data_IF_483827464247
#
_entry.id   IF_483827464247
#
_cell.length_a   1.000
_cell.length_b   1.000
_cell.length_c   1.000
_cell.angle_alpha   90.00
_cell.angle_beta   90.00
_cell.angle_gamma   90.00
#
_symmetry.space_group_name_H-M   'P 1'
#
loop_
_entity.id
_entity.type
_entity.pdbx_description
1 polymer ?
#
# COMPACT_ATOMS: atom_id res chain seq x y z
N UNK A 1 2.35 14.35 8.14
CA UNK A 1 1.36 12.88 8.07
C UNK A 1 2.07 11.42 7.28
N UNK A 2 2.18 10.31 7.47
CA UNK A 2 2.38 9.78 6.50
C UNK A 2 1.38 8.93 5.65
N UNK A 3 2.24 8.53 4.03
CA UNK A 3 1.15 8.21 3.27
C UNK A 3 2.31 7.10 2.37
N UNK A 4 1.35 6.48 2.29
CA UNK A 4 1.95 4.86 1.23
C UNK A 4 1.02 4.47 0.08
N UNK A 5 1.70 3.91 -0.91
CA UNK A 5 0.75 2.75 -1.81
C UNK A 5 0.95 1.42 -1.20
N UNK A 6 0.05 0.84 -1.40
CA UNK A 6 -0.08 -0.40 -1.53
C UNK A 6 0.23 -1.45 -2.67
N UNK A 7 0.70 -2.54 -2.54
CA UNK A 7 0.49 -3.60 -3.47
C UNK A 7 -0.41 -4.41 -3.41
N UNK A 8 -1.46 -4.83 -4.29
CA UNK A 8 -2.75 -5.13 -4.14
C UNK A 8 -2.02 -6.83 -4.36
N UNK A 9 -3.09 -7.37 -3.33
CA UNK A 9 -3.40 -8.74 -2.91
C UNK A 9 -4.12 -9.47 -4.15
N UNK A 10 -3.88 -11.07 -4.64
CA UNK A 10 -3.94 -11.84 -5.38
C UNK A 10 -5.42 -11.58 -5.70
N UNK A 11 -6.38 -11.01 -4.55
CA UNK A 11 -7.90 -11.05 -4.55
C UNK A 11 -8.52 -9.45 -4.64
N UNK A 12 -7.12 -8.59 -4.84
CA UNK A 12 -7.63 -7.29 -5.28
C UNK A 12 -7.12 -7.10 -6.66
N UNK A 13 -6.42 -7.56 -6.92
CA UNK A 13 -6.11 -7.61 -8.32
C UNK A 13 -4.95 -8.97 -8.56
N UNK A 14 -6.01 -10.22 -9.11
CA UNK A 14 -5.16 -10.79 -9.88
C UNK A 14 -4.11 -11.08 -10.80
N UNK A 15 -4.06 -10.18 -11.98
CA UNK A 15 -3.63 -9.95 -12.89
C UNK A 15 -1.97 -9.30 -12.76
N UNK A 16 -1.87 -7.90 -11.65
CA UNK A 16 -1.52 -7.82 -11.25
C UNK A 16 -0.55 -8.69 -10.37
N UNK A 17 -1.11 -9.38 -9.45
CA UNK A 17 -0.29 -10.34 -8.49
C UNK A 17 0.61 -11.66 -9.34
N UNK A 18 -0.30 -12.06 -10.38
CA UNK A 18 -0.37 -13.42 -10.95
C UNK A 18 0.87 -12.78 -12.15
N UNK A 19 0.75 -12.12 -12.23
CA UNK A 19 2.20 -11.23 -13.77
C UNK A 19 3.43 -11.21 -12.78
N UNK A 20 3.54 -10.62 -11.95
CA UNK A 20 4.69 -10.55 -10.96
C UNK A 20 4.97 -11.40 -10.27
N UNK A 21 4.19 -12.40 -9.73
CA UNK A 21 4.66 -13.73 -9.37
C UNK A 21 5.50 -14.36 -10.45
N UNK A 22 5.14 -14.76 -11.65
CA UNK A 22 5.25 -15.54 -12.59
C UNK A 22 6.90 -14.95 -13.40
N UNK A 23 6.72 -13.63 -13.08
CA UNK A 23 7.99 -12.47 -13.90
C UNK A 23 9.27 -12.75 -12.71
N UNK A 24 9.10 -12.61 -11.28
CA UNK A 24 9.83 -12.29 -11.02
C UNK A 24 9.89 -12.95 -9.22
N UNK A 25 8.88 -14.10 -9.28
CA UNK A 25 8.71 -14.52 -8.05
C UNK A 25 8.47 -13.83 -6.75
N UNK A 26 8.64 -13.05 -6.71
CA UNK A 26 8.52 -11.86 -5.07
C UNK A 26 7.50 -10.23 -6.03
N UNK A 27 6.61 -10.74 -5.40
CA UNK A 27 5.50 -9.41 -5.59
C UNK A 27 5.84 -8.50 -4.68
N UNK A 28 6.48 -8.39 -3.53
CA UNK A 28 7.43 -7.78 -2.71
C UNK A 28 7.74 -6.15 -3.73
N UNK A 29 8.35 -6.28 -5.17
CA UNK A 29 9.02 -5.95 -5.66
C UNK A 29 8.10 -5.12 -6.96
N UNK A 30 6.85 -5.87 -6.79
CA UNK A 30 5.78 -5.40 -8.06
C UNK A 30 6.29 -3.63 -8.34
N UNK A 31 6.56 -3.04 -9.17
CA UNK A 31 5.90 -1.65 -9.46
C UNK A 31 4.45 -1.50 -9.83
N UNK A 32 4.61 0.17 -9.81
CA UNK A 32 3.17 0.57 -10.19
C UNK A 32 2.73 0.18 -11.47
N UNK A 33 1.32 -0.29 -11.95
CA UNK A 33 1.00 -0.73 -12.72
C UNK A 33 -0.04 0.64 -13.27
N UNK A 34 0.43 1.01 -14.60
CA UNK A 34 -0.19 2.18 -15.36
C UNK A 34 -1.52 2.06 -15.39
N UNK A 35 -2.12 1.02 -15.24
CA UNK A 35 -3.61 0.80 -15.92
C UNK A 35 -4.67 0.52 -14.45
N UNK A 36 -4.11 0.08 -13.37
CA UNK A 36 -4.72 -0.42 -12.21
C UNK A 36 -4.45 0.51 -10.78
N UNK A 37 -5.45 1.04 -10.74
CA UNK A 37 -5.51 2.09 -9.34
C UNK A 37 -5.05 1.55 -8.28
N UNK A 38 -5.79 0.37 -7.88
CA UNK A 38 -5.13 -0.36 -6.60
C UNK A 38 -3.96 -0.79 -6.40
N UNK A 39 -3.10 -0.43 -6.89
CA UNK A 39 -1.38 -0.40 -7.00
C UNK A 39 -0.95 1.11 -6.89
N UNK A 40 -1.49 1.79 -7.59
CA UNK A 40 -0.95 2.92 -7.48
C UNK A 40 -1.64 4.16 -6.31
N UNK A 41 -3.06 3.83 -5.91
CA UNK A 41 -3.83 4.73 -5.28
C UNK A 41 -2.65 4.96 -3.81
N UNK A 42 -2.77 5.86 -3.34
CA UNK A 42 -2.19 6.10 -1.74
C UNK A 42 -3.18 6.53 -0.75
N UNK A 43 -2.51 5.98 0.68
CA UNK A 43 -2.82 5.91 1.63
C UNK A 43 -2.67 6.30 2.50
N UNK A 44 -3.47 7.05 3.62
CA UNK A 44 -2.95 7.38 5.01
C UNK A 44 -2.55 6.56 5.53
N UNK A 45 -1.36 6.69 6.20
CA UNK A 45 -1.11 5.33 7.35
C UNK A 45 -1.29 6.23 8.66
N UNK A 46 -2.53 5.52 9.04
CA UNK A 46 -2.72 6.35 10.68
C UNK A 46 -1.88 5.36 12.04
N UNK A 47 -1.73 4.22 12.01
CA UNK A 47 -1.01 3.48 12.71
C UNK A 47 -0.54 2.00 12.47
N UNK A 48 0.56 2.09 12.96
CA UNK A 48 1.00 0.92 13.23
C UNK A 48 0.85 -0.28 14.20
N UNK A 49 0.55 -1.41 14.03
CA UNK A 49 -0.16 -2.25 15.25
C UNK A 49 1.10 -3.49 14.62
N UNK A 50 1.58 -3.46 16.35
CA UNK A 50 2.41 -4.95 15.79
C UNK A 50 1.64 -5.55 16.89
N UNK A 51 1.20 -7.10 16.28
CA UNK A 51 0.76 -8.06 16.83
C UNK A 51 1.66 -9.33 17.21
N UNK A 52 1.87 -10.27 17.71
CA UNK A 52 2.81 -11.31 18.21
C UNK A 52 3.33 -12.07 17.15
N UNK A 53 2.48 -12.34 16.37
CA UNK A 53 3.14 -13.20 15.12
C UNK A 53 2.88 -12.26 13.82
N UNK A 54 2.54 -11.20 13.55
CA UNK A 54 1.90 -10.38 12.10
C UNK A 54 2.23 -8.92 13.00
N UNK A 55 2.88 -7.91 11.71
CA UNK A 55 2.61 -6.65 12.02
C UNK A 55 1.93 -5.95 11.20
N UNK A 56 0.62 -5.16 11.12
CA UNK A 56 0.24 -4.41 10.45
C UNK A 56 0.31 -3.13 10.60
N UNK A 57 -0.55 -2.46 9.21
CA UNK A 57 -0.77 -1.08 9.06
C UNK A 57 -2.10 -0.90 9.54
N UNK A 58 -2.65 0.17 9.75
CA UNK A 58 -4.02 0.40 9.22
C UNK A 58 -3.88 1.83 8.68
N UNK A 59 -4.95 1.67 7.93
CA UNK A 59 -4.72 2.71 6.46
C UNK A 59 -5.68 3.51 6.37
N UNK A 60 -5.97 4.72 5.95
CA UNK A 60 -7.25 5.58 5.38
C UNK A 60 -7.20 5.55 3.68
N UNK A 61 -8.48 4.76 3.16
CA UNK A 61 -8.60 6.20 2.10
C UNK A 61 -9.42 6.14 1.85
N UNK A 62 -10.53 7.48 1.30
CA UNK A 62 -11.77 7.86 0.82
C UNK A 62 -12.74 7.65 2.05
N UNK A 63 -12.11 7.53 3.22
CA UNK A 63 -13.06 7.48 4.66
C UNK A 63 -13.18 6.63 4.87
N UNK A 64 -12.33 5.33 4.42
CA UNK A 64 -12.40 3.90 4.92
C UNK A 64 -10.96 3.53 5.61
N UNK A 65 -11.38 2.39 6.30
CA UNK A 65 -9.97 2.27 7.05
C UNK A 65 -9.99 0.41 6.83
N UNK A 66 -8.84 0.34 6.39
CA UNK A 66 -7.96 -0.80 5.91
C UNK A 66 -6.97 -1.37 6.84
N UNK A 67 -7.39 -2.47 7.40
CA UNK A 67 -5.82 -3.47 7.75
C UNK A 67 -5.23 -4.46 6.81
N UNK A 68 -3.74 -3.60 6.58
CA UNK A 68 -2.96 -4.43 5.83
C UNK A 68 -1.98 -4.97 5.90
N UNK A 69 -0.99 -5.75 5.97
CA UNK A 69 0.38 -6.32 6.26
C UNK A 69 1.00 -5.18 5.77
N UNK A 70 2.09 -4.94 6.88
CA UNK A 70 3.58 -3.92 6.54
C UNK A 70 4.68 -4.41 5.17
N UNK A 71 4.69 -5.47 5.16
CA UNK A 71 5.12 -6.26 3.53
C UNK A 71 4.64 -5.89 2.65
N UNK A 72 3.42 -5.04 2.20
CA UNK A 72 2.55 -4.80 1.38
C UNK A 72 2.76 -3.18 1.05
N UNK A 73 3.54 -2.47 2.25
CA UNK A 73 3.65 -0.87 2.12
C UNK A 73 4.72 -0.66 1.18
N UNK A 74 4.55 0.36 0.47
CA UNK A 74 5.31 0.81 0.05
C UNK A 74 5.70 2.39 -0.80
N UNK A 75 6.49 3.10 -1.08
CA UNK A 75 7.02 4.45 -1.43
C UNK A 75 6.19 5.16 -0.28
N UNK A 76 6.57 4.65 1.49
CA UNK A 76 5.92 5.91 2.31
C UNK A 76 7.05 6.54 2.25
N UNK A 77 6.29 8.13 2.26
CA UNK A 77 6.72 9.49 2.54
C UNK A 77 5.83 10.16 3.63
N UNK A 78 6.35 10.86 4.28
CA UNK A 78 5.70 12.04 4.46
C UNK A 78 5.25 13.75 4.15
N UNK A 79 4.09 13.87 4.64
CA UNK A 79 3.59 14.94 3.75
C UNK A 79 3.41 15.92 5.09
N UNK A 80 3.34 17.14 5.08
CA UNK A 80 3.70 18.37 5.59
C UNK A 80 2.76 18.72 5.34
N UNK A 81 1.85 19.08 6.51
CA UNK A 81 0.20 19.30 6.28
C UNK A 81 0.27 21.15 5.88
N UNK A 82 1.69 21.47 5.88
CA UNK A 82 1.40 22.77 5.68
C UNK A 82 1.93 23.34 3.84
N UNK A 83 2.30 22.23 2.99
CA UNK A 83 2.50 22.66 2.22
C UNK A 83 1.42 23.09 0.69
N UNK A 84 0.23 22.95 1.67
CA UNK A 84 -0.77 24.01 1.11
C UNK A 84 -1.27 25.30 1.25
N UNK A 85 -0.50 25.71 2.60
CA UNK A 85 -0.88 27.13 2.56
C UNK A 85 0.40 28.41 2.28
N UNK A 86 0.66 28.16 0.94
CA UNK A 86 1.62 29.11 0.51
C UNK A 86 1.61 29.21 -0.98
#
# INVERSE_FOLDING_TARGET
>A
MKVCKVRPSRSQCRMCFDTWETLSGDTSQMPDCKTCVLNTQEHKIVDFVNGLFCTYALLECNGRLEKVLISRLYDIREEDRDAKCR
#
